data_IF_336288843377
#
_entry.id   IF_336288843377
#
_cell.length_a   1.000
_cell.length_b   1.000
_cell.length_c   1.000
_cell.angle_alpha   90.00
_cell.angle_beta   90.00
_cell.angle_gamma   90.00
#
_symmetry.space_group_name_H-M   'P 1'
#
loop_
_entity.id
_entity.type
_entity.pdbx_description
1 polymer ?
#
# COMPACT_ATOMS: atom_id res chain seq x y z
N UNK A 1 -32.09 -3.85 17.95
CA UNK A 1 -31.27 -3.07 17.37
C UNK A 1 -30.28 -3.66 16.52
N UNK A 2 -30.98 -3.55 15.04
CA UNK A 2 -30.58 -4.27 14.38
C UNK A 2 -29.34 -4.23 13.49
N UNK A 3 -28.76 -4.68 13.11
CA UNK A 3 -27.41 -4.49 12.38
C UNK A 3 -27.57 -4.19 11.02
N UNK A 4 -27.74 -2.58 10.78
CA UNK A 4 -27.54 -2.37 9.21
C UNK A 4 -26.57 -3.19 8.68
N UNK A 5 -27.11 -4.42 7.56
CA UNK A 5 -26.16 -4.91 6.73
C UNK A 5 -25.14 -3.90 5.96
N UNK A 6 -24.08 -4.61 6.19
CA UNK A 6 -22.85 -3.83 5.15
C UNK A 6 -23.45 -4.06 3.61
N UNK A 7 -23.89 -3.03 2.99
CA UNK A 7 -24.00 -2.86 1.74
C UNK A 7 -23.38 -2.04 1.48
N UNK A 8 -22.21 -2.69 0.36
CA UNK A 8 -21.38 -1.92 0.07
C UNK A 8 -21.90 -1.04 -0.58
N UNK A 9 -21.55 0.10 -0.08
CA UNK A 9 -21.33 1.45 -0.77
C UNK A 9 -20.63 0.73 -2.13
N UNK A 10 -20.98 1.35 -3.59
CA UNK A 10 -19.62 1.20 -4.60
C UNK A 10 -18.98 2.09 -4.59
N UNK A 11 -17.73 1.88 -3.80
CA UNK A 11 -16.35 2.67 -3.23
C UNK A 11 -16.20 2.94 -4.80
N UNK A 12 -16.24 4.25 -4.94
CA UNK A 12 -15.34 5.44 -6.08
C UNK A 12 -14.06 5.01 -5.67
N UNK A 13 -13.07 5.34 -4.78
CA UNK A 13 -11.85 5.76 -4.61
C UNK A 13 -11.12 4.03 -4.90
N UNK A 14 -11.77 2.85 -4.37
CA UNK A 14 -10.65 1.52 -4.06
C UNK A 14 -11.76 0.51 -4.57
N UNK A 15 -12.00 0.69 -6.01
CA UNK A 15 -13.05 -0.63 -6.54
C UNK A 15 -12.66 -1.81 -6.76
N UNK A 16 -10.58 -1.56 -7.30
CA UNK A 16 -10.19 -2.60 -7.56
C UNK A 16 -9.99 -3.74 -6.03
N UNK A 17 -9.17 -2.64 -4.75
CA UNK A 17 -9.43 -3.47 -3.45
C UNK A 17 -10.46 -3.80 -3.01
N UNK A 18 -11.58 -3.74 -2.85
CA UNK A 18 -12.49 -4.12 -2.53
C UNK A 18 -13.49 -5.46 -2.86
N UNK A 19 -13.04 -5.15 -4.56
CA UNK A 19 -13.33 -6.01 -5.13
C UNK A 19 -12.16 -7.93 -5.30
N UNK A 20 -11.24 -7.20 -4.95
CA UNK A 20 -9.85 -8.40 -4.60
C UNK A 20 -10.27 -8.89 -3.48
N UNK A 21 -10.85 -8.08 -1.77
CA UNK A 21 -10.78 -8.07 -0.78
C UNK A 21 -12.45 -9.27 -0.85
N UNK A 22 -12.88 -8.96 -1.41
CA UNK A 22 -14.19 -9.76 -1.53
C UNK A 22 -13.75 -10.83 -2.02
N UNK A 23 -13.11 -11.51 -3.51
CA UNK A 23 -12.54 -12.35 -3.60
C UNK A 23 -11.70 -13.15 -2.64
N UNK A 24 -10.86 -12.45 -2.05
CA UNK A 24 -9.94 -13.36 -0.49
C UNK A 24 -10.91 -13.54 0.32
N UNK A 25 -12.54 -13.30 0.48
CA UNK A 25 -13.05 -13.56 1.36
C UNK A 25 -13.04 -12.31 2.85
N UNK A 26 -12.24 -11.20 2.35
CA UNK A 26 -11.39 -10.57 3.63
C UNK A 26 -13.34 -9.68 4.34
N UNK A 27 -14.02 -9.47 3.69
CA UNK A 27 -14.85 -8.57 3.95
C UNK A 27 -15.82 -9.53 4.82
N UNK A 28 -16.50 -11.32 3.68
CA UNK A 28 -17.39 -12.04 4.70
C UNK A 28 -16.54 -12.32 6.34
N UNK A 29 -15.22 -12.59 6.41
CA UNK A 29 -14.10 -12.30 7.41
C UNK A 29 -14.50 -11.55 8.47
N UNK A 30 -14.02 -10.27 8.75
CA UNK A 30 -15.00 -9.05 8.72
C UNK A 30 -16.14 -8.98 9.72
N UNK A 31 -17.16 -9.18 8.62
CA UNK A 31 -18.71 -9.02 8.84
C UNK A 31 -19.19 -10.37 9.99
N UNK A 32 -18.17 -11.21 10.07
CA UNK A 32 -18.78 -12.62 11.19
C UNK A 32 -19.78 -13.49 10.40
N UNK A 33 -20.37 -13.38 9.72
CA UNK A 33 -21.56 -13.72 9.08
C UNK A 33 -21.31 -15.19 8.96
N UNK A 34 -21.28 -15.78 9.84
CA UNK A 34 -21.13 -17.25 10.24
C UNK A 34 -22.31 -18.12 9.70
N UNK A 35 -23.37 -17.49 9.26
CA UNK A 35 -24.58 -18.41 8.08
C UNK A 35 -23.82 -18.84 6.89
N UNK A 36 -23.63 -17.91 5.94
CA UNK A 36 -22.71 -17.50 4.96
C UNK A 36 -22.19 -18.42 4.35
N UNK A 37 -22.37 -19.27 3.62
CA UNK A 37 -21.99 -20.11 2.83
C UNK A 37 -20.32 -19.76 2.29
N UNK A 38 -20.18 -18.18 2.08
CA UNK A 38 -19.04 -17.03 1.54
C UNK A 38 -18.45 -17.19 2.41
N UNK A 39 -18.80 -17.03 3.77
CA UNK A 39 -17.51 -17.19 4.89
C UNK A 39 -17.03 -18.02 5.39
N UNK A 40 -17.71 -19.65 5.28
CA UNK A 40 -16.96 -21.21 5.35
C UNK A 40 -15.93 -21.23 4.09
N UNK A 41 -16.06 -20.40 2.91
CA UNK A 41 -15.17 -20.22 1.70
C UNK A 41 -14.33 -19.90 2.15
N UNK A 42 -14.22 -18.28 2.56
CA UNK A 42 -13.13 -17.23 2.98
C UNK A 42 -12.38 -17.92 3.81
N UNK A 43 -13.06 -18.68 4.96
CA UNK A 43 -12.13 -19.48 6.60
C UNK A 43 -11.31 -20.38 5.75
N UNK A 44 -11.98 -21.98 4.85
CA UNK A 44 -11.16 -22.28 4.66
C UNK A 44 -10.28 -22.20 3.20
N UNK A 45 -10.06 -20.82 2.01
CA UNK A 45 -9.40 -20.66 1.50
C UNK A 45 -7.96 -20.05 2.07
N UNK A 46 -8.73 -18.97 3.03
CA UNK A 46 -7.69 -18.22 4.32
C UNK A 46 -6.96 -19.40 5.12
N UNK A 47 -7.59 -20.40 5.65
CA UNK A 47 -6.82 -21.58 6.35
C UNK A 47 -5.60 -22.49 5.25
N UNK A 48 -5.59 -22.50 3.98
CA UNK A 48 -4.90 -22.76 3.18
C UNK A 48 -3.87 -22.44 2.90
N UNK A 49 -4.58 -21.12 2.64
CA UNK A 49 -3.72 -20.17 1.42
C UNK A 49 -2.45 -19.22 2.68
N UNK A 50 -2.93 -18.67 3.84
CA UNK A 50 -2.61 -18.04 5.17
C UNK A 50 -2.05 -18.79 5.93
N UNK A 51 -2.20 -20.02 6.59
CA UNK A 51 -1.90 -21.07 7.74
C UNK A 51 -0.50 -22.34 6.78
N UNK A 52 -1.31 -23.12 6.30
CA UNK A 52 -1.05 -24.17 5.30
C UNK A 52 0.24 -24.04 4.76
N UNK A 53 -0.15 -22.82 4.05
CA UNK A 53 1.15 -22.99 2.55
C UNK A 53 2.53 -22.07 3.36
N UNK A 54 2.13 -21.06 3.79
CA UNK A 54 3.42 -20.06 4.55
C UNK A 54 3.85 -21.52 5.43
N UNK A 55 3.54 -22.11 6.42
CA UNK A 55 4.16 -23.71 6.88
C UNK A 55 4.75 -24.49 5.88
N UNK A 56 4.40 -24.90 4.90
CA UNK A 56 5.47 -25.85 4.06
C UNK A 56 6.37 -25.26 3.53
N UNK A 57 6.01 -24.08 3.26
CA UNK A 57 7.58 -23.20 2.88
C UNK A 57 8.82 -22.99 3.96
N UNK A 58 7.84 -22.94 5.06
CA UNK A 58 8.84 -22.67 6.31
C UNK A 58 9.69 -23.88 7.00
N UNK A 59 9.08 -25.21 6.77
CA UNK A 59 9.63 -26.49 6.78
C UNK A 59 11.02 -26.70 5.80
N UNK A 60 10.29 -26.36 4.47
CA UNK A 60 11.59 -26.29 3.19
C UNK A 60 12.75 -25.26 3.18
N UNK A 61 12.29 -24.40 4.22
CA UNK A 61 13.52 -23.06 3.84
C UNK A 61 14.61 -23.53 3.45
N UNK A 62 15.34 -23.98 4.19
CA UNK A 62 16.70 -24.80 4.28
C UNK A 62 16.88 -26.17 4.00
N UNK A 63 16.14 -26.50 3.19
CA UNK A 63 16.63 -28.00 2.98
C UNK A 63 16.94 -28.41 1.49
N UNK A 64 17.63 -27.55 0.91
CA UNK A 64 18.29 -27.51 -0.59
C UNK A 64 19.38 -27.61 -0.33
N UNK A 65 20.34 -27.66 -1.16
CA UNK A 65 22.14 -28.27 -1.63
C UNK A 65 22.34 -27.12 -1.68
N UNK A 66 22.22 -26.02 -2.77
CA UNK A 66 22.15 -25.06 -3.33
C UNK A 66 22.14 -24.13 -2.39
N UNK A 67 23.25 -22.71 -1.75
CA UNK A 67 22.47 -21.58 -1.20
C UNK A 67 21.58 -21.00 -1.84
N UNK A 68 21.71 -20.71 -3.22
CA UNK A 68 21.02 -19.97 -4.00
C UNK A 68 19.51 -20.08 -3.74
N UNK A 69 19.19 -21.36 -3.75
CA UNK A 69 17.94 -22.23 -3.51
C UNK A 69 17.49 -21.74 -2.28
N UNK A 70 18.09 -22.24 -1.06
CA UNK A 70 18.26 -21.93 0.39
C UNK A 70 17.42 -19.96 0.24
N UNK A 71 18.13 -19.66 -0.24
CA UNK A 71 18.04 -17.41 -0.20
C UNK A 71 16.71 -17.58 -0.65
N UNK A 72 16.36 -18.21 -2.38
CA UNK A 72 14.81 -17.84 -2.71
C UNK A 72 14.21 -18.34 -1.83
N UNK A 73 13.79 -19.62 -1.13
CA UNK A 73 13.09 -20.00 -0.08
C UNK A 73 12.67 -18.96 1.00
N UNK A 74 13.82 -18.46 1.48
CA UNK A 74 13.68 -17.45 2.86
C UNK A 74 12.77 -16.70 2.20
N UNK A 75 13.63 -15.96 1.02
CA UNK A 75 12.77 -15.07 0.71
C UNK A 75 11.26 -15.19 0.40
N UNK A 76 10.87 -15.88 -0.01
CA UNK A 76 9.61 -16.39 -0.44
C UNK A 76 8.70 -16.67 1.52
N UNK A 77 9.05 -17.74 2.08
CA UNK A 77 8.85 -18.00 3.22
C UNK A 77 8.76 -16.43 3.98
N UNK A 78 9.53 -15.61 3.85
CA UNK A 78 9.60 -14.45 5.02
C UNK A 78 8.33 -13.16 4.14
N UNK A 79 8.45 -12.86 3.05
CA UNK A 79 7.69 -12.79 2.39
C UNK A 79 5.80 -13.15 2.28
N UNK A 80 5.99 -14.48 2.31
CA UNK A 80 3.99 -15.31 2.70
C UNK A 80 4.28 -15.08 3.87
N UNK A 81 4.51 -15.08 5.15
CA UNK A 81 4.40 -14.88 6.43
C UNK A 81 4.00 -13.36 6.44
N UNK A 82 4.71 -12.66 5.74
CA UNK A 82 4.59 -10.92 6.06
C UNK A 82 2.92 -10.89 5.27
N UNK A 83 2.87 -10.93 4.61
CA UNK A 83 1.77 -11.11 3.32
C UNK A 83 0.25 -11.49 4.38
N UNK A 84 0.36 -12.74 5.25
CA UNK A 84 -0.75 -13.15 5.82
C UNK A 84 -0.75 -11.93 7.20
N UNK A 85 0.51 -11.25 7.33
CA UNK A 85 0.36 -10.83 8.96
C UNK A 85 -0.43 -9.18 8.49
N UNK A 86 0.13 -9.02 7.47
CA UNK A 86 -0.59 -7.39 6.91
C UNK A 86 -1.80 -7.92 6.13
N UNK A 87 -2.58 -8.84 5.57
CA UNK A 87 -3.91 -9.23 5.52
C UNK A 87 -4.70 -9.40 6.45
N UNK A 88 -4.48 -10.14 7.57
CA UNK A 88 -5.12 -9.94 8.85
C UNK A 88 -5.13 -8.80 9.57
N UNK A 89 -3.90 -7.95 9.70
CA UNK A 89 -4.22 -5.98 10.11
C UNK A 89 -5.50 -5.56 9.40
N UNK A 90 -5.48 -5.28 8.20
CA UNK A 90 -6.35 -5.08 7.14
C UNK A 90 -7.68 -5.40 7.38
N UNK A 91 -7.96 -6.51 7.03
CA UNK A 91 -9.43 -7.30 7.73
C UNK A 91 -9.67 -6.92 8.90
N UNK A 92 -8.50 -7.02 10.10
CA UNK A 92 -9.44 -6.29 11.30
C UNK A 92 -10.09 -4.63 11.37
N UNK A 93 -9.26 -4.28 10.30
CA UNK A 93 -9.46 -2.68 10.43
C UNK A 93 -10.42 -2.06 9.15
N UNK A 94 -11.00 -3.25 8.66
CA UNK A 94 -12.28 -3.01 7.05
C UNK A 94 -12.81 -1.51 7.14
N UNK A 95 -13.80 -2.13 8.85
CA UNK A 95 -14.98 -0.72 9.22
C UNK A 95 -14.38 0.75 9.29
N UNK A 96 -12.99 0.98 9.33
CA UNK A 96 -12.57 1.83 9.46
C UNK A 96 -11.84 2.36 7.89
N UNK A 97 -12.46 1.47 6.97
CA UNK A 97 -12.47 1.92 5.45
C UNK A 97 -13.29 2.49 5.26
N UNK A 98 -14.16 2.13 5.80
CA UNK A 98 -15.65 2.73 5.03
C UNK A 98 -16.08 4.09 5.95
N UNK A 99 -15.77 4.07 6.83
CA UNK A 99 -15.70 5.32 7.66
C UNK A 99 -14.29 7.02 6.52
N UNK A 100 -13.20 6.33 6.33
CA UNK A 100 -12.59 7.00 5.54
C UNK A 100 -12.86 7.61 4.31
N UNK A 101 -14.09 6.49 3.57
CA UNK A 101 -14.37 6.54 2.19
C UNK A 101 -15.91 7.80 2.43
N UNK A 102 -16.44 7.32 3.29
CA UNK A 102 -17.25 8.21 3.83
C UNK A 102 -16.62 10.13 4.09
N UNK A 103 -15.78 10.15 4.54
CA UNK A 103 -15.39 11.58 4.83
C UNK A 103 -14.63 12.08 3.41
N UNK A 104 -14.04 11.38 2.68
CA UNK A 104 -13.91 11.46 1.47
C UNK A 104 -14.89 12.05 0.75
N UNK A 105 -16.37 10.82 0.63
CA UNK A 105 -17.03 11.53 -0.15
C UNK A 105 -17.58 13.17 0.25
N UNK A 106 -17.54 13.15 1.40
CA UNK A 106 -18.15 14.93 2.37
C UNK A 106 -16.84 16.11 1.39
N UNK A 107 -15.70 15.55 1.45
CA UNK A 107 -14.92 16.83 0.97
C UNK A 107 -14.93 16.34 -0.35
N UNK A 108 -15.25 15.55 -1.62
CA UNK A 108 -15.28 15.53 -2.67
C UNK A 108 -16.40 16.23 -3.33
N UNK A 109 -17.59 16.37 -2.33
CA UNK A 109 -19.12 17.61 -2.45
C UNK A 109 -18.05 18.74 -2.21
N UNK A 110 -17.41 19.17 -1.61
CA UNK A 110 -16.94 20.40 -1.48
C UNK A 110 -16.09 21.01 -2.98
N UNK A 111 -15.72 20.34 -3.86
CA UNK A 111 -14.89 20.39 -5.08
C UNK A 111 -16.25 21.38 -6.05
N UNK A 112 -15.49 22.74 -6.67
CA UNK A 112 -16.62 23.35 -7.23
C UNK A 112 -15.83 23.08 -8.96
N UNK A 113 -16.64 22.27 -9.86
CA UNK A 113 -16.17 21.88 -11.06
C UNK A 113 -16.21 23.29 -11.79
N UNK A 114 -16.85 24.38 -11.57
CA UNK A 114 -17.20 25.69 -12.51
C UNK A 114 -15.67 26.36 -12.41
N UNK A 115 -15.18 25.96 -11.20
CA UNK A 115 -13.64 26.88 -10.75
C UNK A 115 -12.70 25.83 -11.74
N UNK A 116 -11.72 26.35 -12.78
CA UNK A 116 -10.80 25.64 -13.50
C UNK A 116 -9.97 25.22 -13.03
N UNK A 117 -9.03 25.58 -12.15
CA UNK A 117 -8.06 25.54 -11.32
C UNK A 117 -8.39 23.82 -10.53
N UNK A 118 -10.23 23.72 -9.74
CA UNK A 118 -10.50 23.00 -9.17
C UNK A 118 -10.29 21.77 -9.66
N UNK A 119 -11.52 21.46 -10.78
CA UNK A 119 -11.71 20.61 -11.87
C UNK A 119 -10.27 20.29 -12.04
N UNK A 120 -9.22 20.80 -12.39
CA UNK A 120 -7.89 20.07 -12.96
C UNK A 120 -7.44 19.50 -12.14
N UNK A 121 -7.86 19.95 -11.09
CA UNK A 121 -6.73 19.73 -9.94
C UNK A 121 -7.60 17.97 -9.08
N UNK A 122 -8.97 17.77 -9.00
CA UNK A 122 -9.61 16.75 -8.81
C UNK A 122 -9.24 15.96 -10.40
N UNK A 123 -9.55 16.20 -11.51
CA UNK A 123 -8.49 15.23 -12.66
C UNK A 123 -7.35 14.58 -12.14
N UNK A 124 -6.74 15.44 -12.27
CA UNK A 124 -5.35 14.78 -11.92
C UNK A 124 -4.95 13.90 -10.77
N UNK A 125 -5.95 14.08 -9.73
CA UNK A 125 -6.00 13.28 -8.56
C UNK A 125 -6.63 11.92 -9.61
N UNK A 126 -7.53 12.06 -10.07
CA UNK A 126 -8.26 10.76 -10.55
C UNK A 126 -7.01 9.93 -11.89
N UNK A 127 -6.25 10.84 -12.46
CA UNK A 127 -5.20 10.22 -13.24
C UNK A 127 -4.31 9.25 -12.33
N UNK A 128 -3.60 9.82 -11.63
CA UNK A 128 -2.48 9.22 -10.25
C UNK A 128 -2.81 8.34 -9.99
N UNK A 129 -4.28 8.45 -8.94
CA UNK A 129 -4.95 6.96 -8.54
C UNK A 129 -4.69 5.39 -9.68
N UNK A 130 -5.43 6.15 -10.80
CA UNK A 130 -5.11 5.85 -12.15
C UNK A 130 -3.78 4.86 -12.87
N UNK A 131 -3.39 5.45 -12.34
CA UNK A 131 -1.31 5.57 -12.64
C UNK A 131 -0.95 4.50 -11.98
N UNK A 132 -1.21 4.96 -10.33
CA UNK A 132 -0.72 3.75 -9.08
C UNK A 132 -1.52 2.47 -9.45
N UNK A 133 -2.69 2.25 -9.78
CA UNK A 133 -3.49 1.14 -9.82
C UNK A 133 -2.72 0.50 -10.72
N UNK A 134 -2.50 0.84 -12.13
CA UNK A 134 -1.63 0.38 -13.77
C UNK A 134 -0.25 -0.06 -13.10
N UNK A 135 0.34 0.54 -12.29
CA UNK A 135 1.63 0.25 -12.27
C UNK A 135 1.84 -1.04 -11.78
N UNK A 136 0.86 -0.73 -10.17
CA UNK A 136 0.71 -2.17 -9.60
C UNK A 136 0.32 -3.36 -10.32
N UNK A 137 -1.05 -3.41 -10.92
CA UNK A 137 -1.01 -4.53 -12.20
C UNK A 137 -0.10 -4.81 -12.76
N UNK A 138 0.23 -3.81 -13.05
CA UNK A 138 2.06 -4.62 -14.18
C UNK A 138 2.58 -5.19 -13.48
N UNK A 139 3.13 -4.48 -12.80
CA UNK A 139 3.97 -5.33 -11.51
C UNK A 139 3.77 -6.82 -11.27
N UNK A 140 2.59 -6.97 -10.23
CA UNK A 140 2.04 -7.58 -10.07
C UNK A 140 1.40 -8.63 -11.08
N UNK A 141 1.33 -8.38 -12.31
CA UNK A 141 0.75 -9.46 -13.43
C UNK A 141 2.15 -9.92 -13.63
N UNK A 142 3.56 -9.06 -13.76
CA UNK A 142 4.68 -9.39 -14.35
C UNK A 142 5.48 -10.58 -13.40
N UNK A 143 4.56 -10.05 -11.87
CA UNK A 143 5.38 -11.61 -11.04
C UNK A 143 4.32 -12.81 -10.93
N UNK A 144 3.00 -12.45 -11.37
CA UNK A 144 2.48 -13.70 -11.94
C UNK A 144 2.73 -14.91 -12.40
N UNK A 145 2.81 -13.99 -13.33
CA UNK A 145 3.79 -15.14 -14.70
C UNK A 145 5.23 -15.17 -14.41
N UNK A 146 5.68 -14.58 -13.81
CA UNK A 146 7.29 -15.42 -13.60
C UNK A 146 7.31 -16.71 -12.32
N UNK A 147 6.15 -16.63 -11.51
CA UNK A 147 6.50 -17.62 -10.97
C UNK A 147 5.70 -18.66 -11.45
N UNK A 148 4.51 -18.22 -11.86
CA UNK A 148 3.44 -19.81 -12.12
C UNK A 148 3.70 -19.78 -13.72
N UNK A 149 4.43 -19.64 -14.29
CA UNK A 149 4.34 -19.69 -15.93
C UNK A 149 5.50 -21.02 -16.07
N UNK A 150 6.47 -20.70 -15.60
CA UNK A 150 8.29 -21.65 -15.61
C UNK A 150 7.33 -23.07 -15.27
N UNK A 151 6.50 -23.44 -14.56
CA UNK A 151 6.32 -24.99 -14.27
C UNK A 151 5.77 -25.78 -15.24
N UNK A 152 4.94 -24.31 -16.19
CA UNK A 152 4.16 -25.10 -17.28
C UNK A 152 4.76 -25.67 -18.81
N UNK A 153 6.22 -25.23 -18.53
CA UNK A 153 7.23 -25.46 -19.76
C UNK A 153 8.07 -26.33 -19.53
N UNK A 154 7.91 -27.05 -18.34
CA UNK A 154 9.09 -28.10 -17.44
C UNK A 154 8.97 -28.96 -17.73
N UNK A 155 9.39 -30.06 -18.69
CA UNK A 155 9.43 -31.98 -19.26
C UNK A 155 9.17 -32.62 -18.02
N UNK A 156 9.89 -32.19 -16.84
CA UNK A 156 9.89 -32.95 -15.70
C UNK A 156 8.89 -32.53 -15.12
N UNK A 157 8.10 -33.52 -13.72
CA UNK A 157 7.09 -32.83 -13.03
C UNK A 157 7.65 -32.36 -11.83
N UNK A 158 7.69 -30.98 -12.16
CA UNK A 158 8.12 -30.10 -10.89
C UNK A 158 6.91 -29.27 -9.96
N UNK A 159 6.83 -28.81 -8.95
CA UNK A 159 6.30 -27.83 -8.57
C UNK A 159 6.83 -26.58 -8.60
N UNK A 160 5.85 -25.60 -8.60
CA UNK A 160 6.29 -23.84 -9.29
C UNK A 160 7.02 -23.70 -7.95
N UNK A 161 6.78 -23.72 -6.61
CA UNK A 161 7.69 -23.31 -5.71
C UNK A 161 8.15 -24.88 -4.95
N UNK A 162 9.75 -24.86 -4.38
CA UNK A 162 9.85 -26.74 -3.80
C UNK A 162 9.40 -25.91 -2.44
N UNK A 163 8.38 -27.03 -1.76
CA UNK A 163 8.07 -26.89 -0.64
C UNK A 163 7.77 -28.51 -0.13
N UNK A 164 7.63 -28.89 0.88
CA UNK A 164 7.67 -29.87 2.08
C UNK A 164 6.01 -30.13 1.94
N UNK A 165 5.82 -31.16 1.38
CA UNK A 165 4.31 -31.74 0.85
C UNK A 165 4.14 -32.97 1.55
N UNK A 166 3.27 -33.59 2.01
CA UNK A 166 2.58 -34.75 3.29
C UNK A 166 3.03 -36.12 2.23
N UNK A 167 1.93 -35.64 0.88
CA UNK A 167 1.77 -36.83 0.37
C UNK A 167 2.97 -36.63 -1.47
N UNK A 168 3.13 -38.16 -1.35
CA UNK A 168 4.44 -38.57 -2.31
C UNK A 168 3.78 -37.99 -4.33
N UNK A 169 4.19 -36.71 -4.35
CA UNK A 169 3.74 -36.14 -5.63
C UNK A 169 4.41 -36.73 -7.13
N UNK A 170 5.91 -37.33 -6.79
CA UNK A 170 6.50 -37.74 -7.65
C UNK A 170 6.44 -38.79 -7.86
N UNK A 171 5.81 -39.93 -7.53
CA UNK A 171 5.71 -41.35 -8.15
C UNK A 171 4.36 -41.14 -7.93
N UNK A 172 3.22 -40.58 -7.87
CA UNK A 172 1.78 -40.30 -8.16
C UNK A 172 1.31 -38.96 -9.30
N UNK A 173 0.68 -39.74 -10.44
CA UNK A 173 -0.05 -38.30 -10.91
C UNK A 173 -1.19 -37.68 -10.14
N UNK A 174 -2.17 -38.61 -9.77
CA UNK A 174 -2.94 -38.23 -8.85
C UNK A 174 -2.44 -37.20 -7.86
N UNK A 175 -1.71 -37.67 -6.95
CA UNK A 175 -0.77 -36.68 -5.91
C UNK A 175 -0.33 -35.55 -6.33
N UNK A 176 0.41 -35.96 -7.46
CA UNK A 176 0.85 -34.59 -8.36
C UNK A 176 0.09 -33.68 -8.85
N UNK A 177 -1.33 -33.93 -9.47
CA UNK A 177 -2.05 -33.17 -10.03
C UNK A 177 -3.08 -32.27 -8.51
N UNK A 178 -2.82 -32.86 -7.67
CA UNK A 178 -3.47 -32.58 -5.94
C UNK A 178 -2.75 -30.96 -5.66
N UNK A 179 -1.22 -31.70 -5.32
CA UNK A 179 -0.39 -30.51 -4.86
C UNK A 179 0.19 -29.27 -5.76
N UNK A 180 -0.03 -29.57 -6.82
CA UNK A 180 0.48 -28.93 -8.05
C UNK A 180 -1.48 -27.70 -7.91
N UNK A 181 -2.45 -28.18 -8.19
CA UNK A 181 -3.17 -27.31 -7.88
C UNK A 181 -3.91 -26.28 -6.62
N UNK A 182 -3.39 -27.45 -5.75
CA UNK A 182 -3.31 -26.74 -4.03
C UNK A 182 -1.80 -25.37 -4.39
N UNK A 183 -1.02 -25.87 -4.95
CA UNK A 183 0.46 -24.44 -4.88
C UNK A 183 -0.10 -23.32 -6.15
N UNK A 184 -1.01 -23.55 -7.03
CA UNK A 184 -1.05 -22.38 -7.91
C UNK A 184 -2.67 -21.84 -6.95
N UNK A 185 -3.53 -22.34 -6.50
CA UNK A 185 -4.28 -21.76 -5.49
C UNK A 185 -3.92 -20.91 -4.78
N UNK A 186 -2.90 -21.35 -3.62
CA UNK A 186 -2.18 -21.04 -2.55
C UNK A 186 -1.38 -20.07 -3.18
N UNK A 187 -0.66 -19.71 -4.17
CA UNK A 187 0.18 -18.34 -4.60
C UNK A 187 -0.66 -17.63 -5.05
N UNK A 188 -1.50 -17.85 -6.55
CA UNK A 188 -2.43 -17.26 -6.86
C UNK A 188 -2.72 -16.08 -5.39
N UNK A 189 -3.61 -16.59 -4.53
CA UNK A 189 -4.14 -15.88 -3.24
C UNK A 189 -3.10 -15.03 -2.37
N UNK A 190 -1.49 -16.12 -2.48
CA UNK A 190 -0.97 -15.05 -1.83
C UNK A 190 -0.26 -13.42 -2.66
N UNK A 191 -0.25 -13.72 -3.90
CA UNK A 191 -0.52 -12.52 -5.21
C UNK A 191 -1.28 -11.46 -4.53
N UNK A 192 -2.58 -11.83 -4.82
CA UNK A 192 -3.70 -10.94 -4.69
C UNK A 192 -3.84 -10.59 -3.38
N UNK A 193 -3.53 -10.82 -2.12
CA UNK A 193 -3.36 -10.24 -1.00
C UNK A 193 -2.03 -9.51 -1.10
N UNK A 194 -1.11 -9.60 -1.33
CA UNK A 194 0.12 -8.94 -1.57
C UNK A 194 0.07 -7.57 -2.22
N UNK A 195 -0.84 -7.91 -3.36
CA UNK A 195 -1.43 -6.67 -4.60
C UNK A 195 -2.26 -5.69 -4.06
N UNK A 196 -3.06 -5.86 -2.86
CA UNK A 196 -4.10 -5.12 -2.45
C UNK A 196 -3.37 -4.37 -1.11
N UNK A 197 -2.65 -5.53 -0.34
CA UNK A 197 -1.55 -4.66 0.52
C UNK A 197 -0.42 -3.42 0.97
N UNK A 198 -0.64 -3.34 -0.77
CA UNK A 198 0.95 -3.23 -1.25
C UNK A 198 0.18 -1.58 -2.15
N UNK A 199 -0.68 -1.41 -2.59
CA UNK A 199 -1.51 -0.44 -3.11
C UNK A 199 -2.30 0.26 -2.48
N UNK A 200 -3.09 -0.62 -1.68
CA UNK A 200 -4.04 0.70 -0.65
C UNK A 200 -3.17 1.81 0.25
N UNK A 201 -2.27 1.40 0.59
CA UNK A 201 -1.29 3.07 1.23
C UNK A 201 -1.22 3.87 0.26
N UNK A 202 -0.40 3.85 -0.75
CA UNK A 202 -0.06 4.87 -1.59
C UNK A 202 -1.37 6.09 -2.23
N UNK A 203 -2.18 4.75 -2.54
CA UNK A 203 -3.97 5.47 -2.75
C UNK A 203 -4.50 6.37 -1.77
N UNK A 204 -4.03 5.83 -0.33
CA UNK A 204 -4.80 6.53 0.47
C UNK A 204 -4.06 8.02 0.80
N UNK A 205 -2.78 7.47 1.02
CA UNK A 205 -1.81 9.22 0.86
C UNK A 205 -1.83 10.25 -0.04
N UNK A 206 -2.29 9.75 -1.32
CA UNK A 206 -2.20 10.52 -2.35
C UNK A 206 -3.94 10.99 -2.34
N UNK A 207 -4.62 10.38 -1.96
CA UNK A 207 -6.27 11.05 -1.53
C UNK A 207 -6.10 11.93 -0.71
N UNK A 208 -5.22 12.00 0.49
CA UNK A 208 -5.34 12.46 1.58
C UNK A 208 -4.56 13.78 1.38
N UNK A 209 -3.33 13.65 0.70
CA UNK A 209 -2.61 14.89 0.10
C UNK A 209 -3.20 15.84 -0.85
N UNK A 210 -3.95 15.16 -1.86
CA UNK A 210 -4.99 15.90 -2.75
C UNK A 210 -5.96 16.93 -2.37
N UNK A 211 -6.51 16.04 -1.39
CA UNK A 211 -7.66 16.45 -0.82
C UNK A 211 -7.12 18.03 -0.13
N UNK A 212 -5.83 18.04 0.75
CA UNK A 212 -5.23 19.06 1.29
C UNK A 212 -4.91 19.92 0.29
N UNK A 213 -4.27 19.81 -0.77
CA UNK A 213 -4.30 20.77 -1.38
C UNK A 213 -5.39 21.78 -2.28
N UNK A 214 -6.73 20.77 -2.03
CA UNK A 214 -7.71 21.57 -3.08
C UNK A 214 -8.48 22.07 -1.74
N UNK A 215 -8.29 21.75 -0.79
CA UNK A 215 -8.62 23.05 0.61
C UNK A 215 -7.55 24.06 0.49
N UNK A 216 -6.16 24.17 0.40
CA UNK A 216 -5.22 25.35 0.11
C UNK A 216 -6.01 25.71 -0.78
N UNK A 217 -6.33 25.63 -2.38
CA UNK A 217 -6.61 26.06 -2.80
C UNK A 217 -8.06 26.87 -2.81
N UNK A 218 -9.22 26.31 -1.89
CA UNK A 218 -10.01 26.75 -1.67
C UNK A 218 -10.29 28.00 -0.70
N UNK A 219 -9.24 27.90 0.21
CA UNK A 219 -9.08 28.65 1.34
C UNK A 219 -8.16 30.17 0.55
N UNK A 220 -7.30 30.04 -0.49
CA UNK A 220 -6.39 31.08 -1.02
C UNK A 220 -7.67 31.96 -2.18
N UNK A 221 -8.45 30.85 -2.04
CA UNK A 221 -9.68 32.02 -3.02
C UNK A 221 -10.63 33.01 -2.60
N UNK A 222 -10.50 33.13 -1.46
CA UNK A 222 -12.00 33.66 -0.13
C UNK A 222 -11.59 35.33 -0.56
N UNK A 223 -12.33 36.29 -0.46
CA UNK A 223 -12.17 37.40 -0.71
C UNK A 223 -11.48 38.18 -1.77
N UNK A 224 -11.32 37.40 -2.81
CA UNK A 224 -11.50 37.82 -4.13
C UNK A 224 -12.01 38.47 -5.59
N UNK A 225 -13.49 37.69 -4.62
CA UNK A 225 -14.75 37.74 -5.45
C UNK A 225 -15.12 39.24 -5.04
N UNK A 226 -15.51 39.95 -6.12
CA UNK A 226 -16.08 41.36 -5.91
C UNK A 226 -17.92 41.26 -5.09
N UNK A 227 -18.03 40.30 -5.66
CA UNK A 227 -19.84 40.18 -5.25
C UNK A 227 -20.40 39.52 -4.06
N UNK A 228 -18.84 38.99 -2.91
CA UNK A 228 -18.80 38.45 -2.17
C UNK A 228 -19.12 39.39 -0.96
N UNK A 229 -19.81 39.42 0.34
CA UNK A 229 -19.87 40.20 1.23
C UNK A 229 -19.10 39.71 2.31
N UNK A 230 -18.62 40.63 3.20
CA UNK A 230 -17.63 40.12 4.44
C UNK A 230 -17.66 39.06 5.17
N UNK A 231 -19.25 38.88 5.05
CA UNK A 231 -20.51 37.70 6.22
C UNK A 231 -20.02 36.71 5.69
N UNK A 232 -20.43 36.60 4.06
CA UNK A 232 -19.76 35.41 2.97
C UNK A 232 -18.66 34.84 2.87
N UNK A 233 -17.70 35.59 2.91
CA UNK A 233 -16.33 35.22 3.19
C UNK A 233 -15.79 34.65 4.88
N UNK A 234 -16.65 35.07 5.53
CA UNK A 234 -16.39 34.53 7.23
C UNK A 234 -17.13 33.39 7.21
N UNK A 235 -18.01 32.45 6.24
CA UNK A 235 -18.59 31.33 6.29
C UNK A 235 -17.90 31.00 5.19
N UNK A 236 -17.27 30.87 4.59
CA UNK A 236 -16.31 30.05 3.68
C UNK A 236 -15.15 30.17 4.28
N UNK A 237 -14.93 30.98 5.43
CA UNK A 237 -13.43 30.53 6.42
C UNK A 237 -13.97 29.57 7.45
N UNK A 238 -15.04 29.41 7.64
CA UNK A 238 -15.73 28.48 8.70
C UNK A 238 -15.67 27.15 8.07
N UNK A 239 -16.19 27.22 6.66
CA UNK A 239 -16.32 25.71 5.59
C UNK A 239 -15.42 25.28 5.89
N UNK A 240 -13.96 26.11 5.53
CA UNK A 240 -12.62 25.48 4.97
C UNK A 240 -12.15 25.09 6.57
N UNK A 241 -12.38 25.66 7.53
CA UNK A 241 -12.14 24.73 9.06
C UNK A 241 -12.64 23.66 9.15
N UNK A 242 -13.97 23.31 9.34
CA UNK A 242 -14.49 22.22 8.96
C UNK A 242 -14.21 21.18 8.04
N UNK A 243 -13.55 21.41 6.59
CA UNK A 243 -12.89 20.91 5.55
C UNK A 243 -11.65 20.28 6.26
N UNK A 244 -10.78 21.13 6.71
CA UNK A 244 -9.77 20.65 7.74
C UNK A 244 -9.69 19.90 8.83
N UNK A 245 -10.83 19.97 9.42
CA UNK A 245 -11.11 18.95 10.83
C UNK A 245 -11.32 17.40 9.98
N UNK A 246 -11.84 17.40 9.01
CA UNK A 246 -12.42 16.51 8.09
C UNK A 246 -11.09 15.87 8.01
N UNK A 247 -10.24 16.86 7.15
CA UNK A 247 -8.93 16.27 6.61
C UNK A 247 -8.32 15.70 7.39
N UNK A 248 -7.88 16.10 8.49
CA UNK A 248 -7.63 15.82 9.49
C UNK A 248 -7.63 14.54 10.68
N UNK A 249 -9.04 14.07 10.24
CA UNK A 249 -9.43 13.34 10.39
C UNK A 249 -9.26 11.93 9.59
N UNK A 250 -9.48 11.99 8.44
CA UNK A 250 -9.00 11.02 7.54
C UNK A 250 -7.80 10.98 7.29
N UNK A 251 -6.92 11.55 7.67
CA UNK A 251 -4.99 11.30 8.13
C UNK A 251 -5.09 10.15 8.86
N UNK A 252 -5.71 10.47 10.66
CA UNK A 252 -5.92 9.49 11.42
C UNK A 252 -6.50 8.33 10.86
N UNK A 253 -7.08 8.17 10.29
CA UNK A 253 -8.00 7.35 9.87
C UNK A 253 -7.20 6.37 9.34
N UNK A 254 -6.48 6.89 8.00
CA UNK A 254 -5.35 6.25 6.93
C UNK A 254 -4.12 5.66 7.83
N UNK A 255 -3.44 6.44 9.01
CA UNK A 255 -2.52 5.87 9.73
C UNK A 255 -3.10 4.78 10.69
N UNK A 256 -4.18 5.13 11.04
CA UNK A 256 -4.51 3.92 12.20
C UNK A 256 -4.78 2.43 10.72
N UNK A 257 -5.02 2.34 9.46
CA UNK A 257 -4.72 1.68 8.89
C UNK A 257 -3.97 1.16 8.35
N UNK A 258 -2.76 2.14 8.02
CA UNK A 258 -1.94 1.63 6.63
C UNK A 258 -0.06 1.50 8.28
N UNK A 259 -0.23 2.07 9.22
CA UNK A 259 1.17 2.35 10.10
C UNK A 259 1.69 0.66 10.54
N UNK A 260 0.67 -0.24 10.95
CA UNK A 260 1.35 -1.57 11.08
C UNK A 260 1.56 -2.24 10.13
N UNK A 261 0.48 -2.35 8.91
CA UNK A 261 1.11 -3.00 7.75
C UNK A 261 2.21 -2.13 7.29
N UNK A 262 2.82 -1.16 7.36
CA UNK A 262 4.02 -0.32 6.60
C UNK A 262 5.22 -0.58 7.57
N UNK A 263 4.82 -0.97 8.70
CA UNK A 263 6.15 -1.09 9.56
C UNK A 263 6.58 -2.96 8.98
N UNK A 264 5.67 -3.72 9.60
CA UNK A 264 6.21 -5.16 8.78
C UNK A 264 6.81 -5.22 7.45
N UNK A 265 6.31 -4.33 6.70
CA UNK A 265 6.59 -3.97 5.12
C UNK A 265 7.98 -3.34 4.93
N UNK A 266 8.31 -2.56 5.39
CA UNK A 266 10.00 -1.66 5.46
C UNK A 266 10.70 -3.01 6.45
N UNK A 267 10.42 -3.42 7.11
CA UNK A 267 11.34 -4.52 8.00
C UNK A 267 11.62 -5.63 7.10
N UNK A 268 10.75 -6.14 6.59
CA UNK A 268 10.54 -7.59 5.49
C UNK A 268 11.54 -7.18 4.36
N UNK A 269 11.00 -5.72 3.29
CA UNK A 269 11.91 -5.37 2.07
C UNK A 269 13.17 -5.34 2.34
N UNK A 270 13.47 -4.83 3.95
CA UNK A 270 15.05 -4.79 4.26
C UNK A 270 15.86 -5.98 4.21
N UNK A 271 15.13 -6.53 4.57
CA UNK A 271 15.71 -8.19 4.62
C UNK A 271 15.81 -9.09 3.52
N UNK A 272 14.90 -9.00 2.73
CA UNK A 272 14.53 -9.35 1.11
C UNK A 272 15.45 -8.94 0.46
N UNK A 273 15.45 -7.47 0.33
CA UNK A 273 16.61 -6.66 -0.36
C UNK A 273 17.85 -7.09 0.17
N UNK A 274 18.61 -6.95 1.39
CA UNK A 274 20.20 -7.58 1.72
C UNK A 274 20.04 -9.07 1.07
N UNK A 275 19.34 -9.67 1.44
CA UNK A 275 19.47 -11.62 1.12
C UNK A 275 19.60 -11.44 -0.88
N UNK A 276 18.60 -10.81 -1.44
CA UNK A 276 18.64 -10.85 -2.66
C UNK A 276 20.08 -10.31 -3.87
N UNK A 277 20.31 -9.02 -3.01
CA UNK A 277 21.55 -9.07 -3.01
C UNK A 277 23.05 -9.70 -2.93
N UNK A 278 22.69 -10.62 -1.75
CA UNK A 278 23.97 -11.38 -1.50
C UNK A 278 23.61 -12.65 -2.56
N UNK A 279 22.50 -13.45 -3.10
CA UNK A 279 22.04 -14.04 -3.78
C UNK A 279 22.99 -13.62 -5.13
N UNK A 280 22.35 -11.90 -5.66
CA UNK A 280 23.26 -11.96 -6.93
C UNK A 280 24.71 -11.57 -7.09
N UNK A 281 25.30 -11.28 -5.66
CA UNK A 281 26.55 -11.18 -6.20
C UNK A 281 27.45 -11.98 -5.71
N UNK A 282 27.16 -13.58 -4.99
CA UNK A 282 27.56 -14.58 -4.35
C UNK A 282 27.66 -15.72 -5.27
N UNK A 283 25.94 -15.79 -5.52
CA UNK A 283 25.74 -17.26 -5.92
C UNK A 283 25.30 -17.37 -7.47
N UNK A 284 24.62 -16.15 -7.98
CA UNK A 284 24.26 -16.17 -9.21
C UNK A 284 25.21 -16.22 -10.46
N UNK A 285 25.40 -16.97 -11.20
CA UNK A 285 26.43 -17.39 -12.41
C UNK A 285 25.44 -17.10 -13.51
N UNK A 286 24.24 -17.56 -13.87
CA UNK A 286 23.83 -17.70 -15.14
C UNK A 286 23.31 -15.96 -15.32
N UNK A 287 23.28 -15.89 -16.95
CA UNK A 287 22.65 -14.59 -16.99
C UNK A 287 21.50 -14.39 -16.80
N UNK A 288 20.38 -15.25 -17.13
CA UNK A 288 18.79 -15.74 -16.71
C UNK A 288 18.97 -15.31 -15.18
N UNK A 289 19.78 -15.92 -14.17
CA UNK A 289 19.29 -15.71 -12.82
C UNK A 289 19.78 -14.25 -12.67
N UNK A 290 20.45 -13.61 -13.21
CA UNK A 290 21.02 -12.15 -12.93
C UNK A 290 19.83 -11.44 -13.51
N UNK A 291 19.59 -11.23 -14.95
CA UNK A 291 18.21 -11.22 -14.97
C UNK A 291 16.87 -11.01 -13.56
N UNK A 292 16.42 -12.09 -13.65
CA UNK A 292 15.70 -12.72 -12.70
C UNK A 292 15.91 -11.45 -11.19
N UNK A 293 16.81 -11.37 -10.38
CA UNK A 293 17.48 -10.80 -9.46
C UNK A 293 17.08 -9.20 -9.64
N UNK A 294 17.83 -8.57 -10.79
CA UNK A 294 17.55 -7.55 -10.91
C UNK A 294 16.26 -6.92 -11.28
N UNK A 295 15.23 -7.59 -11.88
CA UNK A 295 14.09 -7.50 -11.74
C UNK A 295 13.38 -7.50 -11.12
N UNK A 296 13.69 -8.73 -9.84
CA UNK A 296 13.07 -8.51 -8.37
C UNK A 296 13.17 -7.72 -7.62
N UNK A 297 14.85 -7.46 -7.42
CA UNK A 297 15.26 -6.11 -6.90
C UNK A 297 14.27 -4.68 -7.25
N UNK A 298 14.35 -4.62 -8.37
CA UNK A 298 13.03 -3.59 -9.40
C UNK A 298 11.73 -3.30 -8.63
N UNK A 299 11.50 -4.86 -8.65
CA UNK A 299 10.31 -4.62 -8.31
C UNK A 299 9.80 -4.45 -6.70
N UNK A 300 10.76 -4.61 -5.89
CA UNK A 300 10.68 -4.23 -4.67
C UNK A 300 10.55 -3.14 -4.67
N UNK A 301 11.73 -2.16 -5.21
CA UNK A 301 11.49 -0.52 -5.25
C UNK A 301 10.27 -0.26 -5.97
N UNK A 302 9.84 -0.59 -6.88
CA UNK A 302 8.33 -0.57 -7.16
C UNK A 302 7.22 -0.35 -6.18
N UNK A 303 7.18 -1.11 -5.35
CA UNK A 303 6.52 -1.51 -4.41
C UNK A 303 6.24 -0.60 -2.91
N UNK A 304 8.08 -0.17 -2.70
CA UNK A 304 7.97 1.04 -1.61
C UNK A 304 7.64 2.26 -2.02
N UNK A 305 8.60 2.84 -3.50
CA UNK A 305 8.35 4.29 -3.72
C UNK A 305 7.54 4.92 -3.87
N UNK A 306 5.98 4.66 -4.04
CA UNK A 306 4.74 5.05 -4.20
C UNK A 306 4.55 5.69 -2.97
N UNK A 307 4.40 4.80 -1.56
CA UNK A 307 4.18 5.29 -0.77
C UNK A 307 5.19 5.55 -0.24
N UNK A 308 6.14 5.58 0.23
CA UNK A 308 7.64 6.62 0.25
C UNK A 308 7.21 8.23 -0.26
N UNK A 309 6.83 7.93 -1.95
CA UNK A 309 6.69 9.55 -2.17
C UNK A 309 5.49 10.37 -1.71
N UNK A 310 4.69 9.46 -2.10
CA UNK A 310 2.98 10.16 -1.34
C UNK A 310 3.15 9.99 0.26
N UNK A 311 3.67 9.75 1.35
CA UNK A 311 3.93 10.15 2.34
C UNK A 311 4.54 11.63 2.54
N UNK A 312 5.72 11.77 1.99
CA UNK A 312 6.97 12.80 1.88
C UNK A 312 5.30 14.09 1.25
N UNK A 313 4.74 13.78 -0.13
CA UNK A 313 3.97 14.43 -0.29
C UNK A 313 2.79 14.96 0.72
N UNK A 314 2.22 14.08 1.35
CA UNK A 314 1.63 14.80 2.67
C UNK A 314 2.23 15.32 3.85
N UNK A 315 3.57 15.07 3.94
CA UNK A 315 4.23 16.43 4.63
C UNK A 315 4.70 17.46 4.03
N UNK A 316 4.83 17.62 3.24
CA UNK A 316 4.68 18.98 2.37
C UNK A 316 3.73 19.56 2.33
N UNK A 317 2.26 19.07 1.78
CA UNK A 317 1.32 19.70 1.67
C UNK A 317 1.00 20.00 2.52
N UNK A 318 0.69 19.36 4.15
CA UNK A 318 0.23 20.10 5.40
C UNK A 318 1.30 20.91 5.71
N UNK A 319 2.45 20.59 5.33
CA UNK A 319 3.61 21.95 5.76
C UNK A 319 3.10 23.41 5.31
N UNK A 320 2.03 23.21 4.16
CA UNK A 320 1.99 24.26 3.34
C UNK A 320 0.70 24.79 3.68
N UNK A 321 -0.35 24.36 4.64
CA UNK A 321 -1.57 24.34 4.71
C UNK A 321 -1.36 25.79 5.79
N UNK A 322 -0.77 25.84 6.58
CA UNK A 322 -0.49 26.63 8.05
C UNK A 322 -0.13 28.24 6.49
N UNK A 323 0.26 28.42 5.71
CA UNK A 323 0.45 29.63 4.76
C UNK A 323 -0.92 29.94 4.54
N UNK A 324 -1.98 29.04 4.08
CA UNK A 324 -2.58 28.95 2.78
C UNK A 324 -3.92 30.27 3.28
N UNK A 325 -4.08 30.49 4.49
CA UNK A 325 -4.68 31.63 4.41
C UNK A 325 -4.48 33.05 4.24
N UNK A 326 -2.84 33.30 4.53
CA UNK A 326 -2.23 34.17 3.66
C UNK A 326 -2.59 34.73 1.88
N UNK A 327 -2.46 33.33 1.24
CA UNK A 327 -3.17 33.81 0.12
C UNK A 327 -4.47 34.15 -0.31
N UNK A 328 -5.40 34.57 0.86
CA UNK A 328 -6.73 34.90 0.52
C UNK A 328 -6.45 36.45 0.69
N UNK A 329 -7.23 37.23 0.72
CA UNK A 329 -7.51 38.76 0.50
C UNK A 329 -7.98 39.14 1.87
N UNK A 330 -6.83 38.71 3.34
CA UNK A 330 -7.46 38.65 4.46
C UNK A 330 -7.09 40.11 5.24
N UNK A 331 -6.45 40.58 4.19
CA UNK A 331 -6.13 42.20 4.60
C UNK A 331 -6.88 43.00 4.48
N UNK A 332 -8.20 42.41 3.75
CA UNK A 332 -9.23 43.56 3.19
C UNK A 332 -10.60 43.14 4.19
N UNK A 333 -10.67 42.02 4.76
CA UNK A 333 -12.09 40.97 5.64
C UNK A 333 -11.59 42.11 6.85
N UNK A 334 -13.27 41.47 7.40
CA UNK A 334 -13.50 41.83 8.48
C UNK A 334 -12.24 41.32 9.81
N UNK A 335 -12.29 41.95 10.67
CA UNK A 335 -11.87 41.36 12.33
C UNK A 335 -12.13 40.29 12.41
N UNK A 336 -13.54 39.52 12.17
CA UNK A 336 -13.65 38.05 12.79
C UNK A 336 -12.84 37.17 11.92
N UNK A 337 -12.70 37.38 10.64
CA UNK A 337 -12.20 36.93 9.47
C UNK A 337 -10.98 36.75 9.93
N UNK A 338 -9.91 37.92 10.13
CA UNK A 338 -8.64 37.85 10.58
C UNK A 338 -8.39 36.96 11.69
N UNK A 339 -8.98 37.65 12.87
CA UNK A 339 -9.13 36.70 14.20
C UNK A 339 -8.94 34.91 13.87
N UNK A 340 -10.37 34.79 13.26
CA UNK A 340 -10.26 33.79 12.69
C UNK A 340 -8.97 32.59 11.80
N UNK A 341 -8.76 33.47 11.00
CA UNK A 341 -7.30 33.40 10.05
C UNK A 341 -5.76 33.35 10.61
N UNK A 342 -6.08 33.74 11.50
CA UNK A 342 -5.08 33.74 12.85
C UNK A 342 -4.63 31.90 13.78
N UNK A 343 -5.71 32.09 13.74
CA UNK A 343 -6.11 30.68 14.87
C UNK A 343 -5.71 29.42 14.13
N UNK A 344 -6.59 29.11 12.55
CA UNK A 344 -6.64 28.66 11.60
C UNK A 344 -4.69 28.10 11.44
N UNK A 345 -3.82 29.15 11.38
CA UNK A 345 -2.74 29.47 10.89
C UNK A 345 -1.73 29.07 12.27
N UNK A 346 -1.93 29.63 13.43
CA UNK A 346 -1.18 28.31 14.60
C UNK A 346 -2.20 26.98 14.70
N UNK A 347 -3.40 26.63 14.10
CA UNK A 347 -3.73 25.13 14.19
C UNK A 347 -2.82 24.24 13.57
N UNK A 348 -2.58 25.08 12.46
CA UNK A 348 -2.16 24.17 11.05
C UNK A 348 -0.68 23.90 11.33
N UNK A 349 0.14 24.86 12.15
CA UNK A 349 1.78 24.71 12.12
C UNK A 349 2.26 23.39 12.83
N UNK A 350 1.07 22.16 13.46
CA UNK A 350 1.78 21.22 14.31
C UNK A 350 1.08 20.18 12.89
N UNK A 351 2.16 19.83 12.42
CA UNK A 351 2.00 18.15 11.63
C UNK A 351 2.98 17.22 12.22
N UNK A 352 2.08 16.44 12.27
CA UNK A 352 2.85 15.22 13.12
C UNK A 352 3.93 14.28 11.67
N UNK A 353 5.01 13.86 12.03
CA UNK A 353 5.76 12.62 10.81
C UNK A 353 4.50 11.55 10.90
N UNK A 354 5.12 11.25 9.75
CA UNK A 354 3.92 9.75 9.18
C UNK A 354 5.39 9.07 9.65
N UNK A 355 4.63 8.07 10.75
CA UNK A 355 6.07 6.75 10.96
C UNK A 355 4.45 5.45 10.82
N UNK A 356 5.48 5.00 10.33
CA UNK A 356 5.53 3.24 10.33
C UNK A 356 5.11 2.80 11.91
N UNK A 357 4.57 2.19 12.06
CA UNK A 357 4.29 1.69 13.65
C UNK A 357 5.26 2.75 14.79
N UNK A 358 4.58 3.81 14.63
CA UNK A 358 5.85 4.92 15.23
C UNK A 358 7.02 4.77 15.45
N UNK A 359 7.90 4.37 14.57
CA UNK A 359 9.24 3.88 14.40
C UNK A 359 9.92 4.43 13.25
N UNK A 360 9.75 3.54 11.99
CA UNK A 360 10.17 4.11 10.70
C UNK A 360 9.11 5.26 9.86
N UNK A 361 9.53 5.99 9.68
CA UNK A 361 9.23 6.96 8.61
C UNK A 361 9.07 6.86 6.97
N UNK A 362 7.09 6.86 6.98
CA UNK A 362 6.99 6.62 5.77
C UNK A 362 7.07 8.32 4.61
N UNK A 363 8.54 8.04 4.71
CA UNK A 363 9.18 8.88 3.87
C UNK A 363 10.13 8.87 2.27
N UNK A 364 9.85 9.22 1.33
CA UNK A 364 11.44 9.12 0.50
C UNK A 364 12.88 8.90 0.89
N UNK A 365 13.04 9.31 2.68
CA UNK A 365 14.33 9.53 3.23
C UNK A 365 14.82 8.36 3.59
N UNK A 366 13.32 6.96 3.75
CA UNK A 366 13.44 5.82 4.07
C UNK A 366 13.53 4.97 2.78
N UNK A 367 13.19 4.96 2.31
CA UNK A 367 13.32 4.56 0.57
C UNK A 367 15.28 4.88 0.17
N UNK A 368 15.29 6.27 -0.04
CA UNK A 368 16.28 6.40 -0.53
C UNK A 368 17.52 5.47 0.87
N UNK A 369 17.20 5.47 2.03
CA UNK A 369 17.72 4.49 3.14
C UNK A 369 17.84 3.00 2.49
N UNK A 370 16.98 2.41 2.15
CA UNK A 370 16.64 1.04 1.47
C UNK A 370 17.92 1.16 0.44
N UNK A 371 17.79 2.37 -0.45
CA UNK A 371 18.57 2.00 -1.72
C UNK A 371 20.25 2.67 -1.22
N UNK A 372 20.79 3.08 -0.45
CA UNK A 372 21.87 3.54 -0.22
C UNK A 372 22.25 2.10 0.50
N UNK A 373 21.59 1.43 1.77
CA UNK A 373 21.60 0.36 2.32
C UNK A 373 22.06 -0.98 1.12
N UNK A 374 21.68 -1.13 -0.01
CA UNK A 374 21.88 -1.79 -0.83
C UNK A 374 23.25 -1.18 -1.95
N UNK A 375 23.31 -0.38 -1.97
CA UNK A 375 24.43 -0.22 -2.80
C UNK A 375 25.77 0.11 -1.91
N UNK A 376 25.87 0.32 -0.66
CA UNK A 376 26.73 0.41 0.62
C UNK A 376 26.73 -1.47 0.37
N UNK A 377 26.47 -2.01 0.60
CA UNK A 377 26.49 -3.48 0.74
C UNK A 377 26.73 -3.75 -0.60
N UNK A 378 26.98 -3.65 -1.83
CA UNK A 378 27.28 -3.77 -3.42
C UNK A 378 28.80 -3.74 -3.52
N UNK A 379 28.75 -2.30 -2.99
CA UNK A 379 30.27 -1.52 -2.50
C UNK A 379 30.93 -2.27 -1.72
N UNK A 380 30.81 -2.59 -0.60
CA UNK A 380 31.54 -3.65 0.24
C UNK A 380 32.32 -4.73 0.05
N UNK A 381 31.38 -5.88 -0.92
CA UNK A 381 31.56 -7.07 -1.40
C UNK A 381 32.34 -6.31 -2.43
N UNK A 382 31.48 -5.88 -3.26
CA UNK A 382 32.96 -5.37 -5.15
C UNK A 382 34.63 -4.83 -4.01
N UNK A 383 34.60 -4.74 -2.98
CA UNK A 383 36.32 -4.27 -2.18
C UNK A 383 36.42 -5.47 -1.59
N UNK A 384 35.92 -6.17 -0.99
CA UNK A 384 36.08 -7.28 -0.38
C UNK A 384 36.84 -8.51 -1.84
N UNK A 385 36.30 -8.56 -2.77
CA UNK A 385 37.06 -9.27 -3.75
C UNK A 385 37.90 -8.64 -4.74
N UNK A 386 37.75 -7.72 -4.04
CA UNK A 386 39.55 -6.26 -4.90
C UNK A 386 40.56 -7.16 -3.94
N UNK A 387 40.59 -7.24 -2.98
CA UNK A 387 42.01 -8.30 -2.10
C UNK A 387 42.37 -9.44 -2.15
N UNK A 388 42.96 -9.57 -3.26
CA UNK A 388 43.27 -11.06 -3.23
C UNK A 388 44.24 -11.16 -1.55
N UNK A 389 43.96 -13.03 -1.49
CA UNK A 389 44.14 -13.36 -0.16
C UNK A 389 45.76 -13.74 -0.42
#
# INVERSE_FOLDING_TARGET
MTSQSVRTIKSVYFPLNWRVWQLLGAVALNDRAYESHQFWFAVVLNLLATVVYPMTLLMAMFSFELPLDNLMNFNISITSVATVVKFLMYTRRMQKLNEFEQVLVELDKRVDHDIEAQHMMHKSMCKELSLITKMYIATFCCVAITTELPCLFIAERTLPFPTWFPLDWKSSLSNYVIALTYQFLSITTQILQNFVDDLFPPLTLCLVARNCELLINRIGLIGYDNQSDERTNEQLLFNCIRDQQQLYRLLDLAMDMISGPMLVQFIVIAIILGTAMCGLVFYVETQQDRFYYIFFIYGLFMQIFPICYYGTLVEDVFERLHYAVFNSNWVEQSIVYRRTAIIFAQRTQKFPKLLAGNVIPIALTTFLGNCKGAYSFFTLIADSRKTPQ
#
